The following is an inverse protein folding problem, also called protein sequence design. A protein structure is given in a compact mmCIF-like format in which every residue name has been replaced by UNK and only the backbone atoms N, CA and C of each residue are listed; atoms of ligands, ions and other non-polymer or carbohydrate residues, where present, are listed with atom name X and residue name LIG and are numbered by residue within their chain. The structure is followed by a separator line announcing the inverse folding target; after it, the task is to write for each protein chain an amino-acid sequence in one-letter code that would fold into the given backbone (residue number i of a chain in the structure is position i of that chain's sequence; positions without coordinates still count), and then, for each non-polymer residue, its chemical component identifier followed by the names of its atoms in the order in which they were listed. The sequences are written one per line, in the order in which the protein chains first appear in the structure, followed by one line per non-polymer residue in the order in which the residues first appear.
data_IF_516617951596
#
_entry.id   IF_516617951596
#
_cell.length_a   1.000
_cell.length_b   1.000
_cell.length_c   1.000
_cell.angle_alpha   90.00
_cell.angle_beta   90.00
_cell.angle_gamma   90.00
#
_symmetry.space_group_name_H-M   'P 1'
#
loop_
_entity.id
_entity.type
_entity.pdbx_description
1 polymer ?
#
# COMPACT_ATOMS: atom_id res chain seq x y z
N UNK A 1 2.37 -14.62 0.31
CA UNK A 1 2.25 -13.86 1.44
C UNK A 1 2.47 -12.20 0.43
N UNK A 2 1.62 -11.25 1.29
CA UNK A 2 1.38 -10.04 0.13
C UNK A 2 2.20 -8.96 1.56
N UNK A 3 3.47 -8.43 0.71
CA UNK A 3 4.59 -7.70 1.55
C UNK A 3 4.18 -6.05 1.33
N UNK A 4 4.16 -5.32 2.38
CA UNK A 4 4.06 -4.19 2.04
C UNK A 4 5.25 -3.20 2.70
N UNK A 5 5.72 -2.33 1.62
CA UNK A 5 6.93 -1.80 2.40
C UNK A 5 7.29 -0.28 2.45
N UNK A 6 6.82 0.20 3.41
CA UNK A 6 6.65 1.41 3.58
C UNK A 6 8.08 2.12 3.72
N UNK A 7 8.73 3.03 3.16
CA UNK A 7 9.65 4.05 2.65
C UNK A 7 9.69 5.27 3.17
N UNK A 8 10.39 5.54 4.49
CA UNK A 8 10.44 6.84 4.94
C UNK A 8 11.63 7.40 4.93
N UNK A 9 12.03 8.73 4.43
CA UNK A 9 13.02 9.97 4.81
C UNK A 9 12.75 10.61 5.92
N UNK A 10 13.49 10.39 7.01
CA UNK A 10 13.09 11.26 7.89
C UNK A 10 11.22 11.36 8.57
N UNK A 11 10.49 11.99 8.73
CA UNK A 11 9.58 11.66 9.05
C UNK A 11 8.04 11.62 8.16
N UNK A 12 8.57 11.86 6.81
CA UNK A 12 8.64 11.71 5.41
C UNK A 12 8.04 10.69 4.61
N UNK A 13 7.28 10.09 4.35
CA UNK A 13 6.74 8.83 3.38
C UNK A 13 6.99 8.94 2.08
N UNK A 14 8.28 8.40 0.97
CA UNK A 14 8.48 8.60 0.24
C UNK A 14 8.27 7.14 -0.90
N UNK A 15 8.16 6.40 -0.72
CA UNK A 15 7.41 5.33 -1.15
C UNK A 15 6.55 4.15 -0.79
N UNK A 16 5.82 3.23 -1.16
CA UNK A 16 5.10 2.48 -0.89
C UNK A 16 5.11 1.09 -1.70
N UNK A 17 5.33 -0.17 -1.53
CA UNK A 17 5.80 -0.88 -2.32
C UNK A 17 4.88 -1.94 -2.30
N UNK A 18 3.96 -2.98 -3.05
CA UNK A 18 3.05 -4.06 -2.84
C UNK A 18 3.52 -5.14 -3.16
N UNK A 19 4.07 -6.35 -2.75
CA UNK A 19 4.58 -7.80 -3.61
C UNK A 19 4.11 -8.37 -3.08
N UNK A 20 3.35 -9.51 -4.35
CA UNK A 20 2.94 -10.63 -3.36
C UNK A 20 1.34 -11.06 -4.08
N UNK A 21 1.07 -12.61 -4.65
CA UNK A 21 0.35 -13.06 -5.69
C UNK A 21 -0.77 -13.31 -4.78
N UNK A 22 -2.01 -12.90 -5.27
CA UNK A 22 -3.19 -13.62 -5.63
C UNK A 22 -3.06 -14.57 -6.13
N UNK A 23 -2.08 -15.36 -5.93
CA UNK A 23 -2.53 -16.75 -6.83
C UNK A 23 -3.02 -18.54 -6.57
N UNK A 24 -3.25 -19.21 -6.60
CA UNK A 24 -3.04 -20.30 -6.21
C UNK A 24 -3.45 -20.84 -4.50
N UNK A 25 -3.71 -19.74 -4.10
CA UNK A 25 -4.07 -19.74 -2.67
C UNK A 25 -5.29 -20.49 -2.58
N UNK A 26 -5.49 -20.58 -1.13
CA UNK A 26 -6.67 -21.09 -0.02
C UNK A 26 -7.33 -20.02 -0.58
N UNK A 27 -8.38 -20.15 0.42
CA UNK A 27 -9.60 -19.21 0.23
C UNK A 27 -9.51 -17.94 0.89
N UNK A 28 -8.48 -18.08 2.06
CA UNK A 28 -7.55 -16.74 2.80
C UNK A 28 -7.54 -15.90 2.24
N UNK A 29 -5.90 -16.86 1.68
CA UNK A 29 -5.17 -15.32 0.38
C UNK A 29 -5.90 -14.51 -0.03
N UNK A 30 -6.78 -15.25 -0.75
CA UNK A 30 -7.81 -15.02 -1.91
C UNK A 30 -8.39 -13.52 -1.47
N UNK A 31 -9.03 -13.95 -0.04
CA UNK A 31 -9.90 -12.98 0.52
C UNK A 31 -8.86 -11.55 0.96
N UNK A 32 -7.98 -11.91 1.87
CA UNK A 32 -6.80 -11.03 1.49
C UNK A 32 -6.24 -9.94 0.84
N UNK A 33 -5.73 -10.85 -0.57
CA UNK A 33 -6.18 -10.18 -1.39
C UNK A 33 -6.60 -9.43 -2.28
N UNK A 34 -7.94 -9.62 -2.30
CA UNK A 34 -8.85 -8.63 -3.04
C UNK A 34 -9.47 -7.70 -1.39
N UNK A 35 -9.48 -7.41 -0.49
CA UNK A 35 -9.23 -6.37 0.33
C UNK A 35 -7.76 -5.40 0.12
N UNK A 36 -7.18 -6.38 0.68
CA UNK A 36 -5.96 -5.41 0.16
C UNK A 36 -6.09 -4.45 -1.20
N UNK A 37 -6.40 -5.15 -2.32
CA UNK A 37 -6.03 -4.44 -3.70
C UNK A 37 -7.33 -3.47 -3.57
N UNK A 38 -8.34 -3.83 -2.88
CA UNK A 38 -9.45 -2.90 -2.86
C UNK A 38 -9.29 -1.24 -1.95
N UNK A 39 -8.52 -1.57 -0.99
CA UNK A 39 -7.56 -0.58 -0.30
C UNK A 39 -6.79 -0.10 -1.00
N UNK A 40 -6.02 -0.27 -1.54
CA UNK A 40 -4.81 0.83 -2.16
C UNK A 40 -5.71 1.12 -3.43
N UNK A 41 -6.36 0.31 -4.36
CA UNK A 41 -6.76 0.97 -5.34
C UNK A 41 -7.46 2.69 -4.87
N UNK A 42 -8.23 2.19 -3.86
CA UNK A 42 -9.60 3.60 -3.61
C UNK A 42 -8.21 4.34 -2.94
N UNK A 43 -7.30 4.08 -2.06
CA UNK A 43 -6.29 5.12 -1.73
C UNK A 43 -5.71 5.86 -3.17
N UNK A 44 -5.22 5.38 -3.83
CA UNK A 44 -4.67 5.90 -5.24
C UNK A 44 -5.64 6.60 -5.81
N UNK A 45 -6.77 6.26 -6.67
CA UNK A 45 -8.02 7.13 -6.97
C UNK A 45 -8.10 8.30 -5.99
N UNK A 46 -8.11 7.88 -4.51
CA UNK A 46 -8.58 9.26 -3.80
C UNK A 46 -7.34 10.18 -3.69
N UNK A 47 -5.87 9.95 -3.93
CA UNK A 47 -5.03 10.54 -3.40
C UNK A 47 -4.82 11.68 -5.14
N UNK A 48 -4.84 10.81 -6.41
CA UNK A 48 -5.01 11.11 -7.47
C UNK A 48 -6.30 12.36 -7.53
N UNK A 49 -7.32 12.20 -7.17
CA UNK A 49 -8.49 13.20 -7.51
C UNK A 49 -8.60 14.22 -6.71
N UNK A 50 -8.67 13.75 -4.89
CA UNK A 50 -8.88 15.01 -3.94
C UNK A 50 -7.29 15.57 -3.54
N UNK A 51 -6.22 15.03 -3.77
CA UNK A 51 -5.16 16.30 -3.91
C UNK A 51 -4.15 16.77 -4.81
N UNK A 52 -3.43 17.21 -4.70
CA UNK A 52 -2.36 17.39 -5.70
C UNK A 52 -0.90 17.04 -5.55
N UNK A 53 -1.11 15.82 -4.62
CA UNK A 53 0.19 15.46 -4.48
C UNK A 53 0.79 14.93 -5.60
N UNK A 54 2.34 14.84 -5.93
CA UNK A 54 2.64 14.18 -7.27
C UNK A 54 3.28 12.91 -6.63
N UNK A 55 2.98 12.04 -7.63
CA UNK A 55 3.30 10.58 -7.41
C UNK A 55 3.16 9.81 -8.70
N UNK A 56 4.08 8.64 -8.50
CA UNK A 56 3.92 7.69 -9.71
C UNK A 56 3.60 6.55 -9.34
N UNK A 57 3.30 5.22 -10.18
CA UNK A 57 2.53 4.39 -10.08
C UNK A 57 3.40 3.06 -11.20
N UNK A 58 4.08 2.00 -10.57
CA UNK A 58 4.60 1.67 -11.30
C UNK A 58 4.16 -0.13 -10.81
N UNK A 59 3.30 -0.88 -12.06
CA UNK A 59 3.00 -2.27 -11.90
C UNK A 59 3.28 -2.85 -12.86
N UNK A 60 3.73 -4.46 -12.10
CA UNK A 60 3.92 -5.65 -12.93
C UNK A 60 2.61 -6.14 -14.06
N UNK A 61 3.24 -6.46 -15.14
CA UNK A 61 1.37 -6.61 -15.90
C UNK A 61 1.09 -8.10 -15.54
N UNK A 62 1.56 -8.75 -14.81
CA UNK A 62 0.56 -9.60 -13.84
C UNK A 62 0.21 -9.36 -12.67
N UNK A 63 0.22 -7.81 -12.01
CA UNK A 63 -0.08 -7.30 -10.96
C UNK A 63 0.49 -8.05 -9.25
N UNK A 64 1.45 -8.71 -9.78
CA UNK A 64 2.27 -9.50 -8.31
C UNK A 64 2.88 -8.23 -7.87
N UNK A 65 3.77 -6.55 -8.43
CA UNK A 65 4.30 -5.92 -7.84
C UNK A 65 3.82 -5.03 -8.04
N UNK A 66 3.98 -3.95 -7.36
CA UNK A 66 3.37 -2.45 -7.46
C UNK A 66 4.12 -1.53 -6.21
N UNK A 67 4.46 -0.25 -6.98
CA UNK A 67 4.98 0.36 -6.22
C UNK A 67 5.03 1.79 -6.28
N UNK A 68 4.36 2.90 -5.42
CA UNK A 68 3.67 3.75 -5.32
C UNK A 68 4.75 5.43 -4.69
N UNK A 69 5.60 5.57 -5.57
CA UNK A 69 6.50 6.89 -5.51
C UNK A 69 6.30 8.44 -5.76
N UNK A 70 6.25 9.02 -4.35
CA UNK A 70 5.82 10.34 -3.95
C UNK A 70 7.01 11.07 -4.03
N UNK A 71 6.72 12.15 -5.45
CA UNK A 71 7.28 13.11 -5.91
C UNK A 71 7.71 14.33 -5.73
N UNK A 72 7.37 14.76 -4.52
CA UNK A 72 7.40 15.89 -3.84
C UNK A 72 7.97 15.31 -2.87
N UNK A 73 8.89 16.85 -2.54
CA UNK A 73 9.71 16.93 -1.28
C UNK A 73 9.23 16.39 0.28
N UNK A 74 7.88 17.08 0.05
CA UNK A 74 6.65 16.84 1.51
C UNK A 74 5.60 16.58 1.23
N UNK A 75 5.16 15.48 1.60
CA UNK A 75 3.71 15.36 1.31
C UNK A 75 2.64 15.86 2.16
N UNK A 76 1.51 16.32 1.44
CA UNK A 76 0.36 17.47 1.77
C UNK A 76 -0.35 16.54 2.88
N UNK A 77 -0.76 17.55 3.88
CA UNK A 77 -1.75 17.14 4.54
C UNK A 77 -2.15 16.06 4.27
N UNK A 78 -3.70 16.21 3.39
CA UNK A 78 -4.83 15.45 2.99
C UNK A 78 -3.91 13.89 2.18
N UNK A 79 -3.12 14.15 1.57
CA UNK A 79 -2.22 12.73 1.04
C UNK A 79 -1.65 11.99 2.10
N UNK A 80 -1.11 12.46 3.39
CA UNK A 80 -0.84 11.74 4.40
C UNK A 80 -1.90 11.41 5.39
N UNK A 81 -3.23 12.31 5.09
CA UNK A 81 -3.75 11.15 5.77
C UNK A 81 -4.63 10.19 5.17
N UNK A 82 -5.01 10.60 3.55
CA UNK A 82 -4.95 8.92 3.34
C UNK A 82 -4.57 8.09 3.20
N UNK A 83 -3.12 8.14 3.23
CA UNK A 83 -2.06 7.04 3.36
C UNK A 83 -2.13 6.50 5.14
N UNK A 84 -2.34 6.69 5.96
CA UNK A 84 -2.43 6.58 7.28
C UNK A 84 -3.62 5.99 7.51
N UNK A 85 -4.54 6.36 6.73
CA UNK A 85 -5.90 5.88 6.69
C UNK A 85 -5.76 4.05 5.44
N UNK A 86 -4.91 3.74 5.04
CA UNK A 86 -4.64 2.87 4.40
C UNK A 86 -3.93 2.12 5.33
N UNK A 87 -2.86 2.36 5.41
CA UNK A 87 -2.46 1.76 6.84
C UNK A 87 -2.92 1.23 7.36
N UNK A 88 -3.67 2.13 8.40
CA UNK A 88 -4.89 1.38 9.66
C UNK A 88 -5.88 0.01 9.19
N UNK A 89 -6.15 0.32 7.82
CA UNK A 89 -7.26 -0.52 6.89
C UNK A 89 -5.75 -1.75 6.49
N UNK A 90 -4.75 -1.65 6.67
CA UNK A 90 -4.04 -2.78 6.07
C UNK A 90 -3.51 -3.45 7.36
N UNK A 91 -3.30 -2.78 8.23
CA UNK A 91 -3.06 -3.49 9.91
C UNK A 91 -4.23 -4.31 10.51
N UNK A 92 -5.21 -3.87 10.17
CA UNK A 92 -6.83 -4.55 10.85
C UNK A 92 -6.95 -5.70 9.85
N UNK A 93 -6.06 -5.59 8.68
CA UNK A 93 -6.77 -6.90 7.52
C UNK A 93 -5.36 -8.11 8.44
N UNK A 94 -4.17 -7.73 8.51
CA UNK A 94 -3.26 -8.40 8.90
C UNK A 94 -3.87 -8.98 10.83
N UNK A 95 -4.08 -8.32 11.61
CA UNK A 95 -4.35 -9.07 12.30
C UNK A 95 -6.06 -9.59 13.03
N UNK A 96 -6.81 -9.50 11.50
CA UNK A 96 -8.14 -10.54 11.38
C UNK A 96 -7.94 -11.89 10.85
N UNK A 97 -6.64 -11.46 9.66
CA UNK A 97 -6.55 -12.98 8.81
C UNK A 97 -4.95 -13.42 9.42
N UNK A 98 -3.81 -12.57 10.07
CA UNK A 98 -2.82 -13.26 10.40
C UNK A 98 -2.10 -13.04 9.57
N UNK A 99 -0.12 -12.93 10.03
CA UNK A 99 0.37 -12.83 9.25
C UNK A 99 1.43 -13.96 8.32
N UNK A 100 0.74 -14.76 8.57
CA UNK A 100 0.83 -15.70 6.82
C UNK A 100 0.03 -15.04 5.74
N UNK A 101 -0.84 -14.08 5.48
CA UNK A 101 -1.08 -13.53 4.54
C UNK A 101 -0.57 -12.14 3.83
N UNK A 102 -0.37 -11.18 5.39
CA UNK A 102 0.58 -9.90 5.04
C UNK A 102 1.09 -9.53 6.24
N UNK A 103 2.38 -8.86 5.55
CA UNK A 103 3.33 -8.30 6.41
C UNK A 103 3.35 -6.78 5.92
N UNK A 104 3.86 -6.06 6.97
CA UNK A 104 3.80 -4.68 7.11
C UNK A 104 5.54 -4.04 7.33
N UNK A 105 5.90 -3.86 6.66
CA UNK A 105 7.50 -3.26 7.01
C UNK A 105 7.50 -1.96 6.88
N UNK A 106 8.40 -1.25 7.42
CA UNK A 106 8.46 -0.05 7.72
C UNK A 106 10.43 0.16 7.24
N UNK A 107 10.47 0.74 6.44
CA UNK A 107 12.34 0.80 6.32
C UNK A 107 12.28 2.40 6.25
N UNK A 108 13.61 2.94 6.82
CA UNK A 108 14.20 4.65 6.71
C UNK A 108 15.43 4.43 5.98
N UNK A 109 14.95 5.40 4.90
CA UNK A 109 16.61 5.59 4.12
C UNK A 109 17.08 7.06 4.48
#
# INVERSE_FOLDING_TARGET
MISVVITKHKENITSISFDGHAGYADEGYDIVCSAVSALVINTFNSIEKFTDQGFSLDMNQDGGFMVMNFTDDVMCHDCRLLVDSLMLGLDEIKQQYGDDYLSLHYKEV
#
